data_IF_757060765045
#
_entry.id   IF_757060765045
#
_cell.length_a   1.000
_cell.length_b   1.000
_cell.length_c   1.000
_cell.angle_alpha   90.00
_cell.angle_beta   90.00
_cell.angle_gamma   90.00
#
_symmetry.space_group_name_H-M   'P 1'
#
loop_
_entity.id
_entity.type
_entity.pdbx_description
1 polymer ?
#
# COMPACT_ATOMS: atom_id res chain seq x y z
N UNK A 1 39.71 2.33 -3.12
CA UNK A 1 39.10 1.12 -3.84
C UNK A 1 38.69 0.41 -3.08
N UNK A 2 37.15 0.26 -3.18
CA UNK A 2 36.05 -0.12 -1.74
C UNK A 2 36.06 -1.96 -2.21
N UNK A 3 35.65 -2.36 -1.18
CA UNK A 3 35.72 -4.34 -0.94
C UNK A 3 34.82 -4.21 -2.04
N UNK A 4 34.78 -4.80 -3.38
CA UNK A 4 34.29 -5.42 -4.59
C UNK A 4 33.48 -6.21 -4.42
N UNK A 5 34.35 -7.55 -3.53
CA UNK A 5 33.14 -8.98 -3.39
C UNK A 5 32.63 -8.93 -2.28
N UNK A 6 31.14 -9.28 -1.89
CA UNK A 6 30.66 -9.18 -0.53
C UNK A 6 29.94 -10.62 -1.09
N UNK A 7 29.01 -10.51 0.19
CA UNK A 7 28.56 -11.93 0.52
C UNK A 7 26.74 -12.03 -0.02
N UNK A 8 26.33 -12.85 -1.51
CA UNK A 8 25.76 -13.09 -2.11
C UNK A 8 24.58 -14.15 -1.42
N UNK A 9 24.62 -14.77 -0.08
CA UNK A 9 24.00 -15.45 0.26
C UNK A 9 22.52 -14.97 0.76
N UNK A 10 22.62 -14.07 0.75
CA UNK A 10 21.14 -12.57 1.42
C UNK A 10 20.41 -12.57 -0.02
N UNK A 11 20.75 -12.87 -0.97
CA UNK A 11 19.93 -12.67 -2.58
C UNK A 11 18.71 -13.22 -2.49
N UNK A 12 17.53 -12.01 -2.30
CA UNK A 12 15.76 -12.91 -2.19
C UNK A 12 15.68 -13.19 -1.23
N UNK A 13 16.41 -13.25 -0.22
CA UNK A 13 15.75 -13.83 1.79
C UNK A 13 14.26 -13.54 1.47
N UNK A 14 14.16 -12.11 1.50
CA UNK A 14 12.80 -11.62 2.24
C UNK A 14 11.67 -11.91 1.00
N UNK A 15 11.94 -12.30 -0.04
CA UNK A 15 10.79 -12.92 -1.30
C UNK A 15 10.31 -14.12 -0.96
N UNK A 16 11.30 -14.81 -0.43
CA UNK A 16 11.09 -16.82 -0.85
C UNK A 16 10.62 -16.98 1.14
N UNK A 17 10.67 -15.83 1.98
CA UNK A 17 10.40 -16.03 3.38
C UNK A 17 8.91 -15.44 3.18
N UNK A 18 8.54 -14.46 2.79
CA UNK A 18 6.73 -13.95 2.68
C UNK A 18 6.20 -15.50 2.23
N UNK A 19 5.05 -15.52 2.69
CA UNK A 19 4.47 -16.52 2.16
C UNK A 19 3.42 -16.11 1.07
N UNK A 20 3.31 -17.00 0.15
CA UNK A 20 2.56 -16.14 -1.24
C UNK A 20 1.23 -16.47 -0.97
N UNK A 21 0.44 -15.31 -0.91
CA UNK A 21 -0.53 -14.94 -1.17
C UNK A 21 -1.01 -14.40 -2.47
N UNK A 22 -2.58 -15.22 -2.86
CA UNK A 22 -2.68 -15.19 -4.24
C UNK A 22 -3.78 -13.87 -4.15
N UNK A 23 -3.93 -13.18 -5.34
CA UNK A 23 -4.97 -11.89 -5.85
C UNK A 23 -6.13 -12.68 -5.22
N UNK A 24 -7.18 -11.70 -4.60
CA UNK A 24 -8.54 -11.98 -4.50
C UNK A 24 -9.22 -11.30 -5.65
N UNK A 25 -10.10 -12.21 -5.87
CA UNK A 25 -11.18 -12.24 -6.98
C UNK A 25 -11.81 -10.25 -6.78
N UNK A 26 -12.07 -9.48 -7.60
CA UNK A 26 -12.38 -8.50 -7.51
C UNK A 26 -13.25 -8.41 -8.06
N UNK A 27 -14.57 -7.60 -8.67
CA UNK A 27 -15.28 -7.21 -9.60
C UNK A 27 -14.29 -5.88 -10.07
N UNK A 28 -14.46 -6.31 -11.53
CA UNK A 28 -13.61 -5.31 -12.61
C UNK A 28 -13.95 -4.10 -12.50
N UNK A 29 -12.88 -3.43 -12.47
CA UNK A 29 -12.83 -1.60 -12.31
C UNK A 29 -13.09 -1.33 -14.44
N UNK A 30 -14.30 -0.32 -14.62
CA UNK A 30 -14.71 -0.03 -15.91
C UNK A 30 -13.08 0.39 -16.12
N UNK A 31 -13.25 0.65 -17.53
CA UNK A 31 -11.95 1.76 -18.06
C UNK A 31 -12.43 2.70 -18.96
N UNK A 32 -11.96 3.71 -19.29
CA UNK A 32 -11.49 4.95 -19.92
C UNK A 32 -12.68 6.32 -19.21
N UNK A 33 -13.72 6.19 -19.76
CA UNK A 33 -14.73 7.19 -19.69
C UNK A 33 -15.56 6.94 -18.31
N UNK A 34 -15.65 5.51 -18.24
CA UNK A 34 -16.94 5.22 -17.25
C UNK A 34 -15.63 5.58 -15.88
N UNK A 35 -14.18 5.17 -15.90
CA UNK A 35 -13.43 5.56 -14.56
C UNK A 35 -13.42 7.12 -14.34
N UNK A 36 -13.29 7.76 -15.36
CA UNK A 36 -13.59 9.67 -15.25
C UNK A 36 -14.42 9.70 -14.21
N UNK A 37 -15.51 8.88 -14.88
CA UNK A 37 -16.68 9.58 -14.32
C UNK A 37 -16.85 9.40 -12.42
N UNK A 38 -16.57 7.94 -12.52
CA UNK A 38 -16.45 7.19 -11.02
C UNK A 38 -15.36 8.38 -10.24
N UNK A 39 -13.99 8.51 -10.85
CA UNK A 39 -13.85 9.78 -10.24
C UNK A 39 -13.70 10.99 -10.17
N UNK A 40 -14.98 11.44 -10.75
CA UNK A 40 -15.02 12.57 -10.78
C UNK A 40 -16.20 12.44 -9.31
N UNK A 41 -17.05 11.75 -9.76
CA UNK A 41 -18.11 11.72 -8.48
C UNK A 41 -17.67 11.34 -7.26
N UNK A 42 -16.89 10.26 -6.96
CA UNK A 42 -16.08 10.10 -5.38
C UNK A 42 -14.76 11.24 -5.54
N UNK A 43 -14.69 12.36 -6.04
CA UNK A 43 -13.77 13.40 -5.73
C UNK A 43 -14.26 14.98 -5.55
N UNK A 44 -15.03 14.93 -6.18
CA UNK A 44 -15.76 16.46 -6.10
C UNK A 44 -17.14 16.39 -5.46
N UNK A 45 -18.30 15.61 -6.15
CA UNK A 45 -19.57 15.21 -5.92
C UNK A 45 -19.75 15.10 -4.52
N UNK A 46 -19.16 13.84 -3.90
CA UNK A 46 -19.94 12.61 -2.82
C UNK A 46 -18.32 12.78 -2.31
N UNK A 47 -18.01 14.13 -1.64
CA UNK A 47 -17.14 14.34 -0.41
C UNK A 47 -17.38 13.86 0.79
N UNK A 48 -17.23 12.47 1.21
CA UNK A 48 -17.37 12.01 2.47
C UNK A 48 -16.23 13.11 3.76
N UNK A 49 -14.77 14.18 3.58
CA UNK A 49 -14.24 14.35 4.60
C UNK A 49 -14.59 15.80 4.36
N UNK A 50 -15.13 16.46 4.57
CA UNK A 50 -15.40 18.02 4.92
C UNK A 50 -14.31 18.56 6.15
N UNK A 51 -14.21 17.94 6.61
CA UNK A 51 -13.18 18.56 8.15
C UNK A 51 -11.65 18.42 6.95
N UNK A 52 -11.13 19.39 7.25
CA UNK A 52 -9.27 19.90 6.94
C UNK A 52 -8.99 19.46 5.41
N UNK A 53 -7.75 19.20 4.54
CA UNK A 53 -7.04 18.78 3.46
C UNK A 53 -7.73 17.28 3.46
N UNK A 54 -7.93 17.30 1.82
CA UNK A 54 -8.83 15.99 1.99
C UNK A 54 -7.64 14.83 1.57
N UNK A 55 -7.84 13.64 2.53
CA UNK A 55 -7.19 12.65 2.23
C UNK A 55 -7.39 11.31 1.23
N UNK A 56 -6.56 11.60 0.48
CA UNK A 56 -6.85 10.37 -0.50
C UNK A 56 -6.63 9.10 -1.09
N UNK A 57 -5.79 8.92 0.46
CA UNK A 57 -5.51 7.26 0.57
C UNK A 57 -5.61 7.89 2.41
N UNK A 58 -6.22 7.00 2.65
CA UNK A 58 -6.45 6.71 4.66
C UNK A 58 -6.55 5.41 4.70
N UNK A 59 -4.77 5.50 5.21
CA UNK A 59 -4.02 3.85 5.69
C UNK A 59 -4.70 3.94 7.06
N UNK A 60 -5.96 3.37 7.39
CA UNK A 60 -6.33 2.96 8.90
C UNK A 60 -5.01 1.70 9.61
N UNK A 61 -4.22 2.59 9.83
CA UNK A 61 -2.76 1.48 10.63
C UNK A 61 -4.01 1.13 11.53
N UNK A 62 -3.65 -0.06 11.56
CA UNK A 62 -4.59 -1.37 12.74
C UNK A 62 -3.70 -1.08 13.55
N UNK A 63 -4.28 -0.35 14.12
CA UNK A 63 -3.29 0.08 16.45
C UNK A 63 -3.48 -1.55 16.78
N UNK A 64 -2.55 -2.40 16.20
CA UNK A 64 -2.18 -3.80 16.91
C UNK A 64 -0.80 -3.97 16.62
N UNK A 65 -0.05 -3.09 17.76
CA UNK A 65 1.53 -3.70 18.22
C UNK A 65 1.57 -2.90 19.37
N UNK A 66 1.14 -3.65 20.14
CA UNK A 66 1.07 -3.11 21.74
C UNK A 66 3.03 -3.67 21.51
N UNK A 67 3.78 -2.80 22.25
CA UNK A 67 5.41 -2.37 22.44
C UNK A 67 5.93 -3.78 23.05
N UNK A 68 7.29 -3.89 21.95
CA UNK A 68 8.14 -3.75 22.85
C UNK A 68 9.35 -3.41 22.08
N UNK A 69 10.23 -2.47 22.46
CA UNK A 69 12.04 -2.41 22.19
C UNK A 69 12.56 -2.15 20.80
N UNK A 70 12.08 -0.40 20.52
CA UNK A 70 13.08 0.31 20.14
C UNK A 70 14.58 0.21 20.43
N UNK A 71 15.12 -0.44 20.91
CA UNK A 71 16.61 -0.43 21.23
C UNK A 71 17.52 0.61 19.61
N UNK A 72 18.29 1.27 20.29
CA UNK A 72 19.41 1.92 19.45
C UNK A 72 19.84 1.34 18.18
#
# INVERSE_FOLDING_TARGET
MGKVHGSLARAGKVKSQTPKVEPQEKAKVPKGRALKRLKYIRRFVNVTLTGGKRKVRTEKRSATASGEGRKR
#
